data_IF_587965719307
#
_entry.id   IF_587965719307
#
_cell.length_a   1.000
_cell.length_b   1.000
_cell.length_c   1.000
_cell.angle_alpha   90.00
_cell.angle_beta   90.00
_cell.angle_gamma   90.00
#
_symmetry.space_group_name_H-M   'P 1'
#
loop_
_entity.id
_entity.type
_entity.pdbx_description
1 polymer ?
#
# COMPACT_ATOMS: atom_id res chain seq x y z
N UNK A 1 7.16 0.99 18.49
CA UNK A 1 8.38 2.35 18.17
C UNK A 1 8.91 1.72 17.03
N UNK A 2 9.51 0.90 16.35
CA UNK A 2 10.29 0.36 15.38
C UNK A 2 9.30 0.35 13.85
N UNK A 3 8.06 0.92 14.03
CA UNK A 3 6.91 1.03 12.57
C UNK A 3 7.37 2.47 12.30
N UNK A 4 7.16 3.21 12.97
CA UNK A 4 7.48 4.55 12.53
C UNK A 4 8.43 5.17 12.09
N UNK A 5 9.56 4.63 12.29
CA UNK A 5 10.93 4.85 11.96
C UNK A 5 10.88 4.64 10.23
N UNK A 6 10.56 3.18 10.20
CA UNK A 6 10.76 2.53 8.83
C UNK A 6 9.84 2.86 7.80
N UNK A 7 8.43 3.87 8.39
CA UNK A 7 7.93 4.74 7.74
C UNK A 7 8.20 5.94 7.13
N UNK A 8 8.66 6.61 8.35
CA UNK A 8 9.82 8.10 7.75
C UNK A 8 10.53 7.86 6.91
N UNK A 9 11.68 7.02 6.72
CA UNK A 9 12.73 6.52 6.32
C UNK A 9 12.42 6.00 5.05
N UNK A 10 11.63 5.77 4.26
CA UNK A 10 10.43 4.98 3.71
C UNK A 10 9.80 6.41 2.56
N UNK A 11 9.25 7.29 3.42
CA UNK A 11 9.12 8.48 2.18
C UNK A 11 10.33 9.93 2.17
N UNK A 12 10.82 9.82 2.69
CA UNK A 12 12.34 10.00 2.85
C UNK A 12 12.94 10.10 1.45
N UNK A 13 13.37 8.55 1.19
CA UNK A 13 13.66 8.13 0.16
C UNK A 13 12.77 8.57 -1.03
N UNK A 14 11.64 8.27 -0.88
CA UNK A 14 10.74 8.85 -2.21
C UNK A 14 10.44 10.57 -2.31
N UNK A 15 10.79 11.30 -1.82
CA UNK A 15 10.60 12.63 -1.96
C UNK A 15 11.95 12.94 -2.43
N UNK A 16 13.03 12.36 -2.04
CA UNK A 16 14.24 12.87 -3.00
C UNK A 16 14.11 12.24 -4.36
N UNK A 17 13.61 11.13 -4.69
CA UNK A 17 13.71 10.06 -5.86
C UNK A 17 12.87 11.24 -6.59
N UNK A 18 11.74 11.77 -6.34
CA UNK A 18 10.83 12.73 -6.78
C UNK A 18 11.56 14.28 -7.03
N UNK A 19 12.40 14.25 -6.06
CA UNK A 19 13.59 15.71 -6.31
C UNK A 19 14.37 15.43 -7.65
N UNK A 20 15.01 14.38 -7.63
CA UNK A 20 15.58 13.70 -8.81
C UNK A 20 15.40 13.71 -9.99
N UNK A 21 13.69 12.97 -10.30
CA UNK A 21 13.28 13.13 -11.33
C UNK A 21 13.11 14.42 -11.86
N UNK A 22 12.65 15.19 -10.79
CA UNK A 22 11.91 17.23 -11.63
C UNK A 22 13.56 17.31 -12.40
N UNK A 23 14.60 17.09 -11.55
CA UNK A 23 15.91 17.92 -11.62
C UNK A 23 16.30 16.71 -13.48
N UNK A 24 15.72 16.13 -13.69
CA UNK A 24 16.33 14.81 -14.87
C UNK A 24 15.17 15.17 -15.99
N UNK A 25 14.19 15.84 -14.97
CA UNK A 25 13.00 16.31 -16.56
C UNK A 25 13.37 17.36 -16.67
N UNK A 26 14.00 18.46 -15.69
CA UNK A 26 14.43 20.44 -16.04
C UNK A 26 15.72 20.12 -17.31
N UNK A 27 16.47 18.60 -17.04
CA UNK A 27 17.39 18.60 -18.14
C UNK A 27 17.24 17.99 -19.39
N UNK A 28 15.86 17.41 -19.48
CA UNK A 28 15.58 17.10 -20.69
C UNK A 28 14.23 18.06 -21.29
N UNK A 29 14.43 19.07 -20.52
CA UNK A 29 13.34 20.43 -21.19
C UNK A 29 14.33 20.96 -22.15
N UNK A 30 15.75 21.05 -21.83
CA UNK A 30 16.72 21.80 -22.32
C UNK A 30 17.12 21.39 -23.84
N UNK A 31 17.05 19.94 -23.73
CA UNK A 31 17.44 19.33 -24.66
C UNK A 31 16.08 19.05 -26.24
N UNK A 32 15.17 19.60 -26.00
CA UNK A 32 13.76 19.41 -26.71
C UNK A 32 13.58 20.96 -26.94
N UNK A 33 13.43 21.46 -28.43
CA UNK A 33 13.46 23.00 -28.89
C UNK A 33 12.41 23.27 -27.76
N UNK A 34 12.35 24.89 -27.23
CA UNK A 34 11.15 25.30 -26.62
C UNK A 34 10.53 25.65 -27.80
N UNK A 35 8.43 25.02 -27.32
CA UNK A 35 7.85 25.47 -27.76
C UNK A 35 7.21 26.46 -26.42
N UNK A 36 7.43 27.94 -26.85
CA UNK A 36 7.24 28.66 -25.61
C UNK A 36 5.88 29.30 -25.25
N UNK A 37 5.35 28.26 -24.51
CA UNK A 37 3.97 27.91 -24.00
C UNK A 37 4.13 28.59 -22.57
N UNK A 38 4.22 30.07 -22.69
CA UNK A 38 3.88 30.96 -21.41
C UNK A 38 2.69 30.59 -20.87
N UNK A 39 2.59 29.43 -20.36
CA UNK A 39 1.13 29.33 -19.26
C UNK A 39 0.87 29.65 -18.57
N UNK A 40 -0.13 30.49 -18.04
CA UNK A 40 -0.45 30.60 -16.63
C UNK A 40 -0.62 29.88 -15.28
N UNK A 41 0.50 30.17 -14.33
CA UNK A 41 -0.70 29.13 -13.04
C UNK A 41 -0.99 30.18 -12.48
N UNK A 42 -1.43 31.03 -12.75
CA UNK A 42 -2.19 32.00 -11.76
C UNK A 42 -0.90 33.05 -10.48
N UNK A 43 -1.53 32.78 -9.61
CA UNK A 43 -1.14 33.18 -8.48
C UNK A 43 0.00 32.13 -8.14
N UNK A 44 0.93 32.19 -7.34
CA UNK A 44 1.59 30.77 -6.52
C UNK A 44 0.90 30.36 -5.65
N UNK A 45 0.35 29.50 -5.89
CA UNK A 45 -0.21 28.26 -4.45
C UNK A 45 1.03 28.28 -3.92
N UNK A 46 0.57 27.76 -2.55
CA UNK A 46 1.83 27.42 -1.22
C UNK A 46 2.22 26.45 -1.40
N UNK A 47 3.64 25.97 -1.38
CA UNK A 47 4.69 24.52 -1.37
C UNK A 47 3.35 23.66 -1.41
N UNK A 48 2.97 23.40 -0.44
CA UNK A 48 2.24 22.56 0.02
C UNK A 48 0.57 22.67 -0.61
N UNK A 49 -0.23 21.44 -1.80
CA UNK A 49 -1.35 21.78 -2.21
C UNK A 49 -2.18 20.94 -1.82
N UNK A 50 -2.23 19.50 -1.33
CA UNK A 50 -3.22 19.12 -0.50
C UNK A 50 -2.26 17.88 1.03
N UNK A 51 -2.24 18.13 1.74
CA UNK A 51 -2.39 17.34 2.80
C UNK A 51 -3.16 16.03 3.24
N UNK A 52 -3.27 15.06 2.86
CA UNK A 52 -4.14 14.09 3.43
C UNK A 52 -2.93 13.15 4.61
N UNK A 53 -3.79 12.89 5.90
CA UNK A 53 -3.05 11.93 6.80
C UNK A 53 -4.24 10.73 7.59
N UNK A 54 -4.04 9.83 7.05
CA UNK A 54 -4.80 8.58 7.54
C UNK A 54 -5.84 8.60 6.92
N UNK A 55 -6.35 9.27 5.82
CA UNK A 55 -7.74 8.93 5.46
C UNK A 55 -8.74 8.36 5.01
N UNK A 56 -9.53 7.60 5.60
CA UNK A 56 -10.62 6.58 5.04
C UNK A 56 -12.31 7.46 4.38
N UNK A 57 -12.52 6.35 3.41
CA UNK A 57 -14.17 7.01 3.36
C UNK A 57 -14.82 5.66 3.02
N UNK A 58 -16.26 5.52 3.10
CA UNK A 58 -16.99 4.48 2.77
C UNK A 58 -17.90 4.94 2.04
N UNK A 59 -18.82 4.33 1.59
CA UNK A 59 -20.07 4.29 1.29
C UNK A 59 -21.02 2.83 1.65
N UNK A 60 -21.93 3.49 2.54
CA UNK A 60 -22.69 2.10 2.96
C UNK A 60 -21.31 0.91 3.20
N UNK A 61 -21.41 0.03 2.81
CA UNK A 61 -20.40 -1.49 3.22
C UNK A 61 -19.02 -1.43 2.31
N UNK A 62 -19.16 -0.20 1.64
CA UNK A 62 -18.36 -0.61 0.54
C UNK A 62 -17.21 0.45 1.17
N UNK A 63 -15.61 -0.01 1.43
CA UNK A 63 -14.55 0.77 1.78
C UNK A 63 -13.80 1.21 0.50
N UNK A 64 -14.36 3.04 0.35
CA UNK A 64 -13.75 3.23 -1.05
C UNK A 64 -12.05 3.69 -1.04
N UNK A 65 -11.42 4.26 0.23
CA UNK A 65 -10.76 4.95 0.75
C UNK A 65 -10.07 4.28 1.84
N UNK A 66 -8.65 3.32 2.73
CA UNK A 66 -8.45 3.29 3.74
C UNK A 66 -7.02 3.66 3.98
N UNK A 67 -7.29 4.25 5.06
CA UNK A 67 -6.11 4.77 5.82
C UNK A 67 -4.91 5.76 4.81
N UNK A 68 -5.40 6.48 4.09
CA UNK A 68 -4.57 7.31 3.08
C UNK A 68 -3.62 8.25 3.31
N UNK A 69 -2.08 8.21 3.65
CA UNK A 69 -1.77 9.43 3.80
C UNK A 69 -1.55 10.05 2.36
N UNK A 70 -0.82 11.28 2.32
CA UNK A 70 -0.63 11.52 0.75
C UNK A 70 -0.62 12.81 1.00
N UNK A 71 0.39 13.67 0.59
CA UNK A 71 1.19 15.10 0.05
C UNK A 71 1.65 15.54 -1.29
N UNK A 72 0.69 16.28 -2.08
CA UNK A 72 0.69 16.68 -3.13
C UNK A 72 0.89 18.08 -2.92
N UNK A 73 2.41 18.33 -3.68
CA UNK A 73 3.29 18.86 -3.94
C UNK A 73 2.81 20.44 -5.18
N UNK A 74 2.88 21.36 -5.02
CA UNK A 74 3.19 22.74 -6.34
C UNK A 74 3.94 21.87 -7.79
N UNK A 75 2.74 21.60 -8.47
CA UNK A 75 3.91 21.14 -9.57
C UNK A 75 3.93 19.94 -9.88
N UNK A 76 3.49 18.85 -9.01
CA UNK A 76 3.38 17.47 -8.77
C UNK A 76 2.05 17.53 -10.34
N UNK A 77 2.61 16.45 -11.08
CA UNK A 77 1.59 15.84 -12.15
C UNK A 77 0.99 14.70 -11.27
N UNK A 78 0.00 14.24 -10.88
CA UNK A 78 -0.55 13.39 -9.78
C UNK A 78 -1.36 12.75 -11.06
N UNK A 79 -1.02 11.01 -11.48
CA UNK A 79 -2.33 10.39 -12.28
C UNK A 79 -3.14 9.59 -11.14
N UNK A 80 -4.24 9.28 -11.37
CA UNK A 80 -4.94 8.30 -10.59
C UNK A 80 -5.31 7.22 -12.01
N UNK A 81 -4.82 6.25 -11.34
CA UNK A 81 -5.35 4.78 -11.93
C UNK A 81 -6.32 4.05 -11.45
N UNK A 82 -6.61 3.06 -12.30
CA UNK A 82 -7.80 1.93 -11.45
C UNK A 82 -9.40 2.04 -12.23
N UNK A 83 -10.02 1.04 -11.69
CA UNK A 83 -11.03 0.54 -12.84
C UNK A 83 -11.77 1.75 -13.01
N UNK A 84 -13.03 1.92 -13.48
CA UNK A 84 -14.15 2.21 -12.87
C UNK A 84 -15.05 2.54 -11.75
N UNK A 85 -15.19 2.73 -10.61
CA UNK A 85 -16.10 3.24 -9.49
C UNK A 85 -15.02 2.46 -8.50
N UNK A 86 -14.10 2.78 -8.87
CA UNK A 86 -13.05 2.43 -7.61
C UNK A 86 -12.74 3.25 -6.33
N UNK A 87 -13.54 5.16 -7.14
CA UNK A 87 -13.63 5.64 -6.29
C UNK A 87 -12.69 7.04 -6.42
N UNK A 88 -11.92 6.99 -7.53
CA UNK A 88 -10.98 8.03 -8.61
C UNK A 88 -11.96 9.73 -7.75
N UNK A 89 -13.01 9.37 -8.87
CA UNK A 89 -13.44 10.92 -8.18
C UNK A 89 -13.92 11.02 -7.19
N UNK A 90 -14.01 10.03 -5.93
CA UNK A 90 -14.07 10.02 -4.59
C UNK A 90 -13.18 10.91 -4.05
N UNK A 91 -11.43 10.49 -4.73
CA UNK A 91 -10.38 10.69 -4.07
C UNK A 91 -9.74 12.38 -4.34
N UNK A 92 -10.24 12.55 -5.68
CA UNK A 92 -10.24 13.59 -5.80
C UNK A 92 -10.86 15.29 -5.10
N UNK A 93 -12.43 14.66 -5.03
CA UNK A 93 -12.98 15.73 -4.21
C UNK A 93 -12.26 15.72 -2.75
N UNK A 94 -11.94 14.84 -2.34
CA UNK A 94 -11.39 14.46 -1.49
C UNK A 94 -9.99 15.08 -1.33
N UNK A 95 -9.28 15.22 -2.02
CA UNK A 95 -7.91 16.08 -2.16
C UNK A 95 -8.09 17.49 -2.37
N UNK A 96 -9.62 17.82 -2.81
CA UNK A 96 -9.76 19.42 -3.30
C UNK A 96 -10.53 19.87 -1.98
N UNK A 97 -10.80 19.04 -0.62
CA UNK A 97 -11.84 19.51 -0.13
C UNK A 97 -13.13 19.57 0.08
N UNK A 98 -13.77 19.10 -1.04
CA UNK A 98 -15.01 19.21 -1.47
C UNK A 98 -15.80 18.33 -1.33
N UNK A 99 -15.14 17.54 -0.80
CA UNK A 99 -15.89 15.94 0.13
C UNK A 99 -15.15 15.35 1.35
N UNK A 100 -15.58 15.40 2.66
CA UNK A 100 -15.38 15.12 3.94
C UNK A 100 -14.84 13.85 3.75
N UNK A 101 -13.67 13.41 4.52
CA UNK A 101 -13.37 11.64 4.80
C UNK A 101 -14.16 11.76 5.67
N UNK A 102 -14.63 10.28 6.72
CA UNK A 102 -15.02 9.38 7.31
C UNK A 102 -14.03 9.45 8.17
N UNK A 103 -13.07 9.72 8.87
CA UNK A 103 -11.71 9.97 9.35
C UNK A 103 -10.26 10.55 8.83
N UNK A 104 -9.15 10.64 9.36
CA UNK A 104 -8.61 11.15 9.43
C UNK A 104 -8.62 12.76 9.08
N UNK A 105 -7.39 13.58 8.64
CA UNK A 105 -7.43 15.42 8.04
C UNK A 105 -7.04 14.93 6.95
N UNK A 106 -7.41 16.33 6.04
CA UNK A 106 -7.32 17.05 4.63
C UNK A 106 -6.79 18.78 5.50
N UNK A 107 -5.98 18.68 4.92
CA UNK A 107 -5.11 20.25 4.84
C UNK A 107 -5.67 21.04 3.28
N UNK A 108 -5.73 21.93 2.91
CA UNK A 108 -6.10 22.34 1.52
C UNK A 108 -4.33 23.14 1.44
N UNK A 109 -3.78 23.63 1.09
CA UNK A 109 -2.76 24.71 0.35
C UNK A 109 -3.74 26.22 0.23
N UNK A 110 -2.82 27.39 0.43
CA UNK A 110 -3.36 29.01 0.16
C UNK A 110 -3.36 28.99 -1.24
N UNK A 111 -4.14 30.11 -1.67
CA UNK A 111 -4.04 30.83 -2.78
C UNK A 111 -4.68 29.43 -4.00
N UNK A 112 -5.21 28.51 -3.70
CA UNK A 112 -6.12 27.45 -5.11
C UNK A 112 -7.19 28.08 -5.87
N UNK A 113 -6.56 27.89 -7.21
CA UNK A 113 -6.84 28.28 -8.35
C UNK A 113 -7.44 27.08 -9.22
N UNK A 114 -8.64 26.55 -9.05
CA UNK A 114 -9.02 25.53 -9.06
C UNK A 114 -9.42 25.41 -10.83
N UNK A 115 -9.14 24.54 -11.88
CA UNK A 115 -9.97 24.47 -13.01
C UNK A 115 -10.62 23.15 -13.22
N UNK A 116 -11.45 22.94 -13.58
CA UNK A 116 -11.87 21.77 -14.36
C UNK A 116 -12.04 21.76 -15.71
N UNK A 117 -11.38 20.31 -16.55
CA UNK A 117 -11.26 20.24 -17.65
C UNK A 117 -13.09 19.83 -18.77
N UNK A 118 -13.20 19.12 -17.59
CA UNK A 118 -15.13 18.31 -17.85
C UNK A 118 -15.92 19.66 -17.54
N UNK A 119 -15.82 20.46 -16.34
CA UNK A 119 -17.06 21.35 -16.83
C UNK A 119 -16.99 22.39 -17.93
N UNK A 120 -15.93 22.49 -18.53
CA UNK A 120 -16.21 23.56 -19.68
C UNK A 120 -16.58 23.18 -21.27
N UNK A 121 -16.51 21.87 -21.35
CA UNK A 121 -17.20 21.55 -22.11
C UNK A 121 -18.80 21.71 -22.13
N UNK A 122 -19.32 21.66 -20.98
CA UNK A 122 -20.57 22.53 -21.19
C UNK A 122 -20.83 23.98 -21.08
N UNK A 123 -20.13 24.74 -21.17
CA UNK A 123 -19.70 26.10 -21.04
C UNK A 123 -19.26 26.21 -22.34
N UNK A 124 -19.05 25.96 -23.39
CA UNK A 124 -19.04 26.16 -24.90
C UNK A 124 -20.71 26.52 -25.57
N UNK A 125 -20.85 28.06 -25.49
CA UNK A 125 -21.64 28.49 -26.36
C UNK A 125 -21.72 28.32 -28.19
N UNK A 126 -22.43 27.53 -28.63
CA UNK A 126 -22.75 27.40 -29.74
C UNK A 126 -22.29 28.64 -30.81
N UNK A 127 -22.96 30.10 -30.65
CA UNK A 127 -22.86 31.21 -31.16
C UNK A 127 -22.00 31.60 -31.11
N UNK A 128 -21.18 31.68 -30.22
CA UNK A 128 -19.90 32.49 -30.17
C UNK A 128 -18.85 31.85 -31.34
N UNK A 129 -17.95 33.31 -31.31
CA UNK A 129 -16.72 32.89 -32.15
C UNK A 129 -15.54 32.48 -31.31
N UNK A 130 -14.84 31.53 -31.96
CA UNK A 130 -13.53 30.80 -30.98
C UNK A 130 -12.90 31.83 -30.45
N UNK A 131 -12.40 32.90 -30.97
CA UNK A 131 -12.13 34.43 -29.95
C UNK A 131 -12.81 34.91 -29.02
N UNK A 132 -13.95 35.18 -29.40
CA UNK A 132 -14.98 35.67 -27.83
C UNK A 132 -15.05 34.50 -26.86
N UNK A 133 -15.45 33.42 -27.44
CA UNK A 133 -14.84 32.47 -26.52
C UNK A 133 -13.67 32.01 -25.67
N UNK A 134 -12.52 32.56 -26.37
CA UNK A 134 -11.37 32.35 -25.17
C UNK A 134 -11.14 33.83 -25.42
N UNK A 135 -11.22 35.37 -25.99
CA UNK A 135 -11.61 36.24 -25.14
C UNK A 135 -12.24 37.09 -25.30
N UNK A 136 -13.09 36.93 -24.34
CA UNK A 136 -14.62 37.59 -24.76
C UNK A 136 -14.12 39.61 -24.63
N UNK A 137 -14.81 40.44 -25.71
CA UNK A 137 -14.94 41.55 -25.75
C UNK A 137 -13.66 42.24 -25.98
N UNK A 138 -12.13 41.32 -26.43
CA UNK A 138 -10.35 41.72 -26.25
C UNK A 138 -9.78 41.04 -27.23
N UNK A 139 -9.20 41.94 -28.44
CA UNK A 139 -8.24 40.99 -29.01
C UNK A 139 -7.10 40.24 -28.36
N UNK A 140 -7.34 39.96 -27.22
CA UNK A 140 -5.80 40.07 -26.21
C UNK A 140 -6.45 39.11 -25.06
N UNK A 141 -5.16 38.12 -25.54
CA UNK A 141 -5.41 37.19 -24.02
C UNK A 141 -4.09 37.06 -23.30
N UNK A 142 -4.32 37.30 -21.70
CA UNK A 142 -3.33 37.42 -21.14
C UNK A 142 -2.81 36.09 -20.20
N UNK A 143 -1.81 35.42 -20.72
CA UNK A 143 -1.51 34.17 -20.13
C UNK A 143 0.44 34.08 -19.92
N UNK A 144 0.07 33.60 -18.70
CA UNK A 144 1.40 33.86 -17.79
C UNK A 144 1.77 34.98 -17.31
N UNK A 145 1.11 36.32 -17.52
CA UNK A 145 1.49 37.65 -16.95
C UNK A 145 2.28 38.22 -18.67
N UNK A 146 1.88 37.37 -19.93
CA UNK A 146 2.11 38.03 -20.79
C UNK A 146 1.14 38.10 -22.02
N UNK A 147 0.60 38.90 -22.36
CA UNK A 147 -0.17 39.31 -23.29
C UNK A 147 0.22 39.16 -24.26
N UNK A 148 -0.82 38.27 -25.30
CA UNK A 148 -0.85 37.83 -26.79
C UNK A 148 -1.85 38.12 -27.20
N UNK A 149 -1.53 38.26 -28.75
CA UNK A 149 -2.89 38.16 -29.64
C UNK A 149 -3.70 36.87 -29.67
N UNK A 150 -4.54 37.26 -29.71
CA UNK A 150 -6.21 35.48 -29.91
C UNK A 150 -5.73 35.20 -30.58
N UNK A 151 -5.10 35.23 -31.96
CA UNK A 151 -4.94 34.99 -33.04
C UNK A 151 -3.83 33.91 -33.10
N UNK A 152 -2.89 34.63 -31.86
CA UNK A 152 -1.45 33.94 -32.43
C UNK A 152 -1.70 32.82 -31.05
N UNK A 153 -2.83 33.04 -30.16
CA UNK A 153 -2.68 32.30 -28.86
C UNK A 153 -3.24 31.21 -29.85
N UNK A 154 -4.36 31.24 -30.44
CA UNK A 154 -5.62 30.29 -30.61
C UNK A 154 -4.73 29.56 -32.01
N UNK A 155 -3.31 29.92 -32.58
CA UNK A 155 -2.18 28.98 -33.35
C UNK A 155 -2.01 28.46 -32.51
N UNK A 156 -1.28 28.46 -31.17
CA UNK A 156 -0.68 27.22 -30.72
C UNK A 156 -1.91 25.77 -30.54
N UNK A 157 -2.84 26.15 -30.54
CA UNK A 157 -3.93 25.12 -30.35
C UNK A 157 -4.11 25.03 -31.55
N UNK A 158 -4.01 24.79 -32.37
CA UNK A 158 -4.12 24.55 -33.97
C UNK A 158 -4.80 25.27 -35.13
N UNK A 159 -5.47 25.90 -34.43
CA UNK A 159 -6.71 27.09 -35.08
C UNK A 159 -5.67 28.03 -35.88
N UNK A 160 -6.06 27.90 -37.69
CA UNK A 160 -5.28 28.75 -38.72
C UNK A 160 -5.73 30.03 -38.36
N UNK A 161 -5.20 31.26 -38.85
CA UNK A 161 -5.55 32.76 -38.67
C UNK A 161 -7.30 32.55 -39.04
N UNK A 162 -7.52 32.30 -40.40
CA UNK A 162 -8.90 32.73 -40.75
C UNK A 162 -9.61 32.20 -40.45
N UNK A 163 -10.04 30.93 -39.40
CA UNK A 163 -11.17 30.51 -38.48
C UNK A 163 -11.16 31.17 -37.14
N UNK A 164 -10.80 32.30 -36.74
CA UNK A 164 -10.76 32.64 -35.73
C UNK A 164 -12.00 33.47 -35.28
N UNK A 165 -12.85 33.53 -36.34
CA UNK A 165 -14.66 34.28 -36.12
C UNK A 165 -15.30 33.21 -36.71
N UNK A 166 -14.98 32.28 -36.80
CA UNK A 166 -15.51 30.57 -36.95
C UNK A 166 -16.58 30.67 -35.63
N UNK A 167 -17.99 30.34 -35.80
CA UNK A 167 -18.65 30.10 -34.81
C UNK A 167 -18.48 28.52 -34.15
N UNK A 168 -18.56 28.36 -33.04
CA UNK A 168 -18.41 27.25 -32.38
C UNK A 168 -19.18 25.79 -32.69
N UNK A 169 -20.37 26.31 -33.14
CA UNK A 169 -21.39 25.26 -33.71
C UNK A 169 -21.13 24.88 -34.87
N UNK A 170 -19.82 25.07 -36.06
CA UNK A 170 -19.72 24.52 -37.11
C UNK A 170 -18.00 24.07 -37.28
N UNK A 171 -17.28 23.68 -35.19
CA UNK A 171 -16.66 22.92 -35.22
C UNK A 171 -16.94 21.46 -35.07
N UNK A 172 -15.51 20.51 -35.65
CA UNK A 172 -16.09 19.40 -35.68
C UNK A 172 -15.38 18.87 -33.60
N UNK A 173 -16.04 17.49 -33.14
CA UNK A 173 -15.41 17.07 -32.05
C UNK A 173 -13.88 17.55 -31.67
N UNK A 174 -12.83 17.12 -32.70
CA UNK A 174 -11.48 17.79 -31.76
C UNK A 174 -11.35 18.56 -31.92
N UNK A 175 -11.85 19.91 -32.95
CA UNK A 175 -11.68 21.25 -32.64
C UNK A 175 -12.64 22.18 -31.55
N UNK A 176 -13.47 21.28 -30.93
CA UNK A 176 -14.12 22.03 -29.76
C UNK A 176 -13.36 21.40 -28.63
N UNK A 177 -13.21 20.00 -28.69
CA UNK A 177 -11.55 19.92 -27.43
C UNK A 177 -10.36 20.96 -27.55
N UNK A 178 -10.05 20.95 -28.67
CA UNK A 178 -8.71 21.73 -28.71
C UNK A 178 -9.47 23.50 -27.56
N UNK A 179 -10.36 24.06 -28.22
CA UNK A 179 -11.15 25.41 -28.54
C UNK A 179 -11.60 25.15 -26.93
N UNK A 180 -11.79 24.09 -26.02
CA UNK A 180 -11.87 24.41 -24.47
C UNK A 180 -10.27 23.79 -23.90
N UNK A 181 -9.32 23.13 -24.22
CA UNK A 181 -8.19 23.34 -24.26
C UNK A 181 -7.39 24.90 -24.14
N UNK A 182 -8.05 25.43 -25.20
CA UNK A 182 -7.23 26.71 -25.21
C UNK A 182 -8.21 27.77 -24.34
N UNK A 183 -9.43 27.54 -23.94
CA UNK A 183 -9.94 28.20 -23.20
C UNK A 183 -10.00 27.78 -21.57
N UNK A 184 -9.43 26.64 -21.53
CA UNK A 184 -8.92 26.24 -19.56
C UNK A 184 -7.83 27.02 -19.70
N UNK A 185 -6.70 26.99 -20.70
CA UNK A 185 -5.35 27.31 -20.52
C UNK A 185 -5.58 28.73 -20.83
N UNK A 186 -6.25 29.92 -21.42
CA UNK A 186 -6.19 30.82 -21.05
C UNK A 186 -7.03 31.77 -19.76
N UNK A 187 -7.64 30.94 -19.14
CA UNK A 187 -7.79 31.17 -17.31
C UNK A 187 -6.99 30.83 -16.47
N UNK A 188 -6.59 31.63 -15.68
CA UNK A 188 -5.51 31.79 -14.51
C UNK A 188 -5.53 30.46 -13.46
N UNK A 189 -5.28 29.25 -13.57
CA UNK A 189 -5.47 28.50 -12.62
C UNK A 189 -3.98 28.03 -11.98
N UNK A 190 -3.66 27.24 -11.08
CA UNK A 190 -2.76 26.93 -10.22
C UNK A 190 -2.42 25.27 -10.12
N UNK A 191 -4.01 25.01 -10.25
CA UNK A 191 -4.45 23.43 -9.86
C UNK A 191 -5.50 23.25 -11.19
N UNK A 192 -4.87 22.25 -12.13
CA UNK A 192 -5.73 21.74 -12.80
C UNK A 192 -6.79 20.40 -12.33
N UNK A 193 -7.23 19.71 -12.92
CA UNK A 193 -8.25 18.90 -12.87
C UNK A 193 -8.64 18.20 -14.14
N UNK A 194 -7.78 17.35 -14.69
CA UNK A 194 -8.66 16.30 -15.85
C UNK A 194 -8.73 15.25 -15.81
N UNK A 195 -10.52 14.80 -16.00
CA UNK A 195 -11.37 13.61 -16.17
C UNK A 195 -11.30 12.97 -17.69
N UNK A 196 -10.25 12.15 -18.34
CA UNK A 196 -9.86 11.71 -19.21
C UNK A 196 -10.04 12.48 -20.41
N UNK A 197 -8.92 13.71 -20.20
CA UNK A 197 -9.24 14.71 -21.56
C UNK A 197 -8.29 14.26 -22.68
N UNK A 198 -8.16 12.54 -22.94
CA UNK A 198 -7.91 12.25 -23.87
C UNK A 198 -8.63 12.03 -24.95
N UNK A 199 -10.01 11.37 -24.31
CA UNK A 199 -11.14 11.17 -24.86
C UNK A 199 -11.62 12.22 -25.97
N UNK A 200 -11.82 11.42 -27.40
CA UNK A 200 -12.30 12.38 -28.92
C UNK A 200 -11.57 13.48 -28.72
N UNK A 201 -9.98 13.70 -28.69
CA UNK A 201 -9.26 14.22 -29.25
C UNK A 201 -8.04 13.23 -30.09
N UNK A 202 -7.80 14.11 -31.59
CA UNK A 202 -6.91 13.07 -32.05
C UNK A 202 -5.76 13.43 -32.04
N UNK A 203 -4.89 12.32 -32.65
CA UNK A 203 -3.13 12.33 -32.14
C UNK A 203 -2.47 13.64 -32.14
N UNK A 204 -2.68 14.41 -32.57
CA UNK A 204 -1.84 16.23 -33.30
C UNK A 204 -2.76 16.85 -31.21
N UNK A 205 -3.85 16.60 -31.38
CA UNK A 205 -4.26 17.27 -30.03
C UNK A 205 -3.81 16.48 -29.06
N UNK A 206 -3.50 15.02 -28.66
CA UNK A 206 -3.18 14.60 -27.35
C UNK A 206 -1.32 15.21 -27.60
N UNK A 207 -1.00 14.98 -28.81
CA UNK A 207 0.86 15.08 -28.35
C UNK A 207 0.74 16.73 -27.61
N UNK A 208 0.01 17.93 -28.45
CA UNK A 208 0.12 19.24 -27.89
C UNK A 208 -0.55 19.45 -26.38
N UNK A 209 -1.65 18.49 -26.32
CA UNK A 209 -1.66 18.48 -24.78
C UNK A 209 -0.67 17.58 -24.05
N UNK A 210 0.17 16.66 -24.40
CA UNK A 210 1.09 16.51 -23.56
C UNK A 210 2.18 17.18 -22.98
N UNK A 211 2.47 17.94 -24.13
CA UNK A 211 3.79 19.23 -24.37
C UNK A 211 3.20 20.52 -23.40
N UNK A 212 2.15 20.61 -23.52
CA UNK A 212 1.12 21.82 -22.91
C UNK A 212 1.56 21.57 -21.28
N UNK A 213 0.75 20.37 -20.90
CA UNK A 213 1.12 19.67 -19.33
C UNK A 213 1.81 19.55 -18.86
N UNK A 214 2.98 19.23 -19.84
CA UNK A 214 4.27 18.68 -19.31
C UNK A 214 5.22 20.34 -18.73
N UNK A 215 4.96 21.48 -19.66
CA UNK A 215 5.69 22.70 -19.65
C UNK A 215 4.86 23.24 -18.07
N UNK A 216 3.59 22.98 -18.26
CA UNK A 216 2.88 23.54 -17.11
C UNK A 216 3.21 24.08 -15.96
N UNK A 217 3.22 25.10 -15.13
CA UNK A 217 3.85 24.85 -13.87
C UNK A 217 3.27 24.73 -12.57
N UNK A 218 1.87 24.57 -12.76
CA UNK A 218 1.13 24.59 -11.61
C UNK A 218 0.90 23.16 -11.75
N UNK A 219 -0.05 22.45 -10.82
CA UNK A 219 -0.38 21.01 -10.12
C UNK A 219 -1.84 20.68 -11.32
N UNK A 220 -1.35 19.24 -11.56
CA UNK A 220 -2.36 18.79 -12.12
C UNK A 220 -2.87 17.40 -11.60
N UNK A 221 -4.15 16.98 -11.51
CA UNK A 221 -4.74 16.11 -11.10
C UNK A 221 -5.50 14.71 -12.32
N UNK A 222 -4.80 14.46 -12.66
CA UNK A 222 -5.04 13.44 -13.90
C UNK A 222 -5.73 12.41 -13.49
N UNK A 223 -7.03 12.06 -14.31
CA UNK A 223 -7.37 10.48 -14.14
C UNK A 223 -7.65 10.18 -15.85
N UNK A 224 -6.45 8.82 -16.58
CA UNK A 224 -6.48 8.46 -17.48
C UNK A 224 -6.47 7.44 -17.80
N UNK A 225 -7.56 6.66 -19.13
CA UNK A 225 -7.41 4.84 -19.62
C UNK A 225 -5.98 5.19 -19.97
N UNK A 226 -5.73 6.32 -20.83
CA UNK A 226 -4.20 6.22 -21.94
C UNK A 226 -2.97 6.00 -21.31
N UNK A 227 -2.43 4.99 -21.53
CA UNK A 227 -1.11 4.30 -20.61
C UNK A 227 0.31 5.62 -21.14
N UNK A 228 0.25 6.17 -22.08
CA UNK A 228 1.05 6.29 -22.95
C UNK A 228 1.21 8.18 -22.12
N UNK A 229 0.17 8.54 -22.37
CA UNK A 229 -0.28 9.99 -22.03
C UNK A 229 0.43 9.85 -20.65
N UNK A 230 -0.42 8.75 -19.68
CA UNK A 230 -0.18 8.89 -18.44
C UNK A 230 1.82 8.79 -17.76
N UNK A 231 2.53 8.31 -19.31
CA UNK A 231 3.86 8.12 -18.79
C UNK A 231 4.72 9.34 -19.46
N UNK A 232 3.93 10.01 -20.01
CA UNK A 232 4.55 11.63 -20.65
C UNK A 232 4.16 12.67 -19.62
N UNK A 233 3.06 13.05 -18.89
CA UNK A 233 2.54 13.47 -18.28
C UNK A 233 2.83 13.41 -16.62
N UNK A 234 2.50 12.20 -15.96
CA UNK A 234 3.02 12.07 -14.95
C UNK A 234 3.77 11.92 -13.74
N UNK A 235 4.29 12.80 -12.71
CA UNK A 235 5.32 12.85 -12.00
C UNK A 235 5.09 11.96 -10.66
N UNK A 236 3.90 11.57 -10.61
CA UNK A 236 3.27 10.87 -9.31
C UNK A 236 2.18 10.20 -10.00
N UNK A 237 2.10 8.96 -9.32
CA UNK A 237 0.89 8.35 -9.94
C UNK A 237 0.01 7.18 -8.50
N UNK A 238 -0.87 7.02 -8.66
CA UNK A 238 -1.77 6.51 -7.54
C UNK A 238 -2.70 5.51 -8.34
N UNK A 239 -2.57 4.28 -7.26
CA UNK A 239 -3.52 3.24 -7.64
C UNK A 239 -3.80 2.66 -6.43
N UNK A 240 -5.39 2.28 -7.01
CA UNK A 240 -5.96 1.43 -5.80
C UNK A 240 -5.36 0.46 -5.12
N UNK A 241 -4.83 -0.79 -4.50
CA UNK A 241 -5.01 -2.10 -4.18
C UNK A 241 -6.09 -2.74 -3.10
N UNK A 242 -5.85 -3.71 -2.72
CA UNK A 242 -6.97 -4.23 -2.11
C UNK A 242 -7.72 -3.59 -1.48
N UNK A 243 -8.66 -3.77 -0.79
CA UNK A 243 -9.70 -3.36 0.57
C UNK A 243 -9.51 -1.64 0.70
N UNK A 244 -9.29 -1.16 -0.07
CA UNK A 244 -9.66 0.77 -0.56
C UNK A 244 -8.36 0.83 -0.32
N UNK A 245 -7.33 0.22 -0.18
CA UNK A 245 -5.94 0.95 0.14
C UNK A 245 -5.48 1.51 -1.23
N UNK A 246 -4.93 2.52 -0.85
CA UNK A 246 -4.36 3.60 -2.11
C UNK A 246 -2.52 3.71 -2.06
N UNK A 247 -2.09 3.35 -3.20
CA UNK A 247 -0.70 3.29 -2.49
C UNK A 247 -0.01 4.60 -3.88
N UNK A 248 1.06 5.47 -3.41
CA UNK A 248 1.53 6.70 -4.56
C UNK A 248 2.88 5.56 -4.87
N UNK A 249 2.79 6.08 -6.40
CA UNK A 249 3.82 5.73 -6.66
C UNK A 249 5.15 6.78 -7.57
N UNK A 250 6.23 7.06 -7.33
CA UNK A 250 6.81 7.59 -8.37
C UNK A 250 6.58 7.42 -9.64
N UNK A 251 6.59 8.50 -10.46
CA UNK A 251 6.50 7.95 -12.07
C UNK A 251 5.24 7.68 -12.44
N UNK A 252 5.22 7.41 -14.08
CA UNK A 252 4.08 6.79 -14.39
C UNK A 252 3.45 5.67 -14.53
N UNK A 253 2.62 5.01 -15.55
CA UNK A 253 2.39 4.01 -15.44
C UNK A 253 3.35 2.47 -15.89
N UNK A 254 4.37 2.77 -16.86
CA UNK A 254 5.33 2.12 -16.66
C UNK A 254 6.31 1.70 -15.20
N UNK A 255 6.66 2.63 -14.41
CA UNK A 255 7.31 2.48 -13.24
C UNK A 255 6.12 1.70 -12.10
N UNK A 256 4.89 2.30 -12.32
CA UNK A 256 4.09 1.80 -11.28
C UNK A 256 3.24 -0.09 -11.87
N UNK A 257 4.10 -0.16 -13.13
CA UNK A 257 3.80 -1.40 -13.49
C UNK A 257 4.75 -2.40 -12.85
N UNK A 258 6.53 -2.08 -13.17
CA UNK A 258 7.51 -2.29 -12.47
C UNK A 258 7.19 -2.93 -11.35
N UNK A 259 7.05 -2.11 -10.57
CA UNK A 259 6.18 -1.80 -8.88
C UNK A 259 5.72 -3.14 -8.32
N UNK A 260 4.33 -2.89 -9.22
CA UNK A 260 3.47 -3.51 -8.87
C UNK A 260 4.22 -5.39 -9.34
N UNK A 261 4.44 -5.77 -10.82
CA UNK A 261 5.19 -7.18 -10.65
C UNK A 261 6.39 -7.33 -9.97
N UNK A 262 7.09 -6.45 -9.36
CA UNK A 262 7.62 -6.87 -7.92
C UNK A 262 7.07 -7.03 -6.75
N UNK A 263 6.16 -6.53 -6.27
CA UNK A 263 5.25 -7.25 -4.78
C UNK A 263 4.75 -8.32 -5.64
N UNK A 264 4.25 -8.40 -6.62
CA UNK A 264 3.13 -9.36 -7.07
C UNK A 264 4.65 -10.93 -6.51
N UNK A 265 5.71 -10.58 -7.35
CA UNK A 265 6.66 -11.80 -6.91
C UNK A 265 7.43 -11.50 -5.67
N UNK A 266 7.24 -10.94 -4.25
CA UNK A 266 7.75 -11.03 -3.63
C UNK A 266 6.32 -11.58 -2.63
N UNK A 267 5.23 -11.30 -2.92
CA UNK A 267 3.85 -11.86 -2.47
C UNK A 267 3.80 -13.30 -2.31
N UNK A 268 4.02 -13.55 -3.71
CA UNK A 268 4.19 -14.96 -4.12
C UNK A 268 5.35 -16.11 -3.58
N UNK A 269 6.50 -15.71 -3.10
CA UNK A 269 7.42 -16.23 -2.85
C UNK A 269 7.24 -16.18 -1.12
N UNK A 270 6.64 -15.15 -0.87
CA UNK A 270 6.15 -15.17 0.52
C UNK A 270 5.26 -15.97 1.16
N UNK A 271 4.44 -16.25 0.39
CA UNK A 271 3.35 -17.45 0.29
C UNK A 271 3.94 -18.74 0.14
N UNK A 272 4.88 -18.84 -1.04
CA UNK A 272 5.73 -20.21 -1.29
C UNK A 272 6.52 -20.56 0.29
N UNK A 273 7.40 -19.60 0.63
CA UNK A 273 7.95 -19.93 2.04
C UNK A 273 7.12 -20.41 3.51
N UNK A 274 6.19 -19.16 3.27
CA UNK A 274 4.83 -19.96 4.55
C UNK A 274 4.02 -21.05 4.11
N UNK A 275 3.88 -21.81 3.03
CA UNK A 275 3.21 -22.52 2.75
C UNK A 275 4.47 -24.34 3.00
N UNK A 276 5.52 -24.13 2.30
CA UNK A 276 6.68 -24.62 3.32
C UNK A 276 7.12 -24.87 4.98
N UNK A 277 6.75 -23.53 5.18
CA UNK A 277 7.18 -23.97 6.84
C UNK A 277 6.26 -24.63 7.20
N UNK A 278 5.00 -24.23 7.02
CA UNK A 278 3.75 -25.42 7.21
C UNK A 278 3.65 -26.53 6.97
N UNK A 279 4.15 -27.05 6.18
CA UNK A 279 4.79 -28.53 5.73
C UNK A 279 5.47 -29.15 6.59
N UNK A 280 6.61 -28.16 6.56
CA UNK A 280 7.75 -28.83 7.72
C UNK A 280 7.63 -29.03 8.93
N UNK A 281 6.17 -28.05 9.49
CA UNK A 281 6.03 -28.10 10.43
C UNK A 281 4.98 -29.43 11.13
N UNK A 282 4.04 -29.84 9.87
CA UNK A 282 3.69 -30.74 9.64
C UNK A 282 3.97 -32.10 9.67
N UNK A 283 5.06 -32.05 8.96
CA UNK A 283 6.18 -33.35 8.57
C UNK A 283 7.33 -33.32 10.24
N UNK A 284 7.45 -32.63 10.60
CA UNK A 284 7.90 -32.53 12.60
C UNK A 284 6.91 -33.04 13.31
N UNK A 285 5.30 -32.76 13.29
CA UNK A 285 4.81 -33.11 14.32
C UNK A 285 4.26 -34.61 13.94
N UNK A 286 4.06 -35.22 12.39
CA UNK A 286 3.55 -36.52 12.26
C UNK A 286 5.00 -37.45 12.31
N UNK A 287 6.46 -36.70 12.24
CA UNK A 287 7.98 -37.79 12.79
C UNK A 287 7.89 -37.64 14.28
N UNK A 288 6.81 -36.97 14.84
CA UNK A 288 7.47 -37.06 16.26
C UNK A 288 6.48 -37.97 17.09
N UNK A 289 6.45 -39.32 16.62
CA UNK A 289 5.46 -40.28 17.29
C UNK A 289 5.73 -40.46 18.96
N UNK A 290 4.54 -39.91 19.63
CA UNK A 290 5.09 -40.01 21.02
C UNK A 290 5.42 -41.66 21.44
N UNK A 291 6.28 -41.73 21.35
CA UNK A 291 7.24 -42.97 21.97
C UNK A 291 8.23 -42.71 22.74
N UNK A 292 8.45 -43.36 23.59
CA UNK A 292 9.61 -44.13 25.04
C UNK A 292 10.75 -43.72 24.03
N UNK A 293 11.23 -43.05 24.57
CA UNK A 293 13.09 -42.43 24.50
C UNK A 293 13.78 -43.01 24.72
N UNK A 294 14.66 -43.84 24.03
CA UNK A 294 15.91 -44.77 24.46
C UNK A 294 15.89 -44.94 25.78
N UNK A 295 16.12 -43.98 26.71
CA UNK A 295 16.46 -43.95 27.88
C UNK A 295 14.97 -44.71 29.11
N UNK A 296 14.05 -43.86 28.73
CA UNK A 296 12.33 -44.68 29.04
C UNK A 296 12.67 -46.21 28.56
N UNK A 297 12.58 -46.27 27.86
CA UNK A 297 12.30 -47.97 27.26
C UNK A 297 13.38 -48.73 28.40
N UNK A 298 14.71 -48.16 28.56
CA UNK A 298 15.85 -48.78 29.26
C UNK A 298 15.27 -48.79 30.35
N UNK A 299 15.00 -47.84 31.14
CA UNK A 299 14.70 -47.72 32.83
C UNK A 299 13.11 -48.58 33.09
N UNK A 300 12.05 -49.12 31.63
CA UNK A 300 11.07 -49.36 31.58
C UNK A 300 11.15 -51.27 31.99
N UNK A 301 12.66 -51.39 31.20
CA UNK A 301 12.92 -53.06 31.40
C UNK A 301 13.62 -53.35 32.17
N UNK A 302 14.46 -52.46 32.99
CA UNK A 302 15.33 -52.94 34.41
C UNK A 302 14.33 -52.69 35.76
N UNK A 303 13.37 -51.94 35.87
CA UNK A 303 12.20 -51.46 37.17
C UNK A 303 11.66 -52.56 37.50
N UNK A 304 10.78 -53.43 36.64
CA UNK A 304 10.46 -55.05 36.96
C UNK A 304 11.54 -55.49 37.74
N UNK A 305 13.02 -55.67 37.68
CA UNK A 305 13.95 -56.20 38.49
C UNK A 305 14.21 -55.69 39.59
N UNK A 306 14.28 -54.05 39.43
CA UNK A 306 14.76 -53.36 40.91
C UNK A 306 12.99 -53.49 41.86
N UNK A 307 11.64 -53.72 41.54
CA UNK A 307 10.68 -53.91 42.20
C UNK A 307 10.97 -54.75 42.95
N UNK A 308 11.70 -56.30 42.26
CA UNK A 308 11.45 -57.50 42.78
C UNK A 308 12.63 -57.90 43.69
N UNK A 309 13.33 -57.05 43.64
CA UNK A 309 14.73 -57.42 44.78
C UNK A 309 14.22 -56.52 45.49
N UNK A 310 13.48 -55.38 45.92
CA UNK A 310 13.00 -54.72 47.41
C UNK A 310 11.57 -55.29 47.91
N UNK A 311 11.07 -55.86 46.90
CA UNK A 311 10.26 -56.75 47.25
C UNK A 311 10.15 -57.74 48.60
N UNK A 312 11.58 -58.55 47.63
CA UNK A 312 12.26 -59.30 48.53
C UNK A 312 12.97 -59.29 49.97
N UNK A 313 13.49 -58.28 49.74
CA UNK A 313 14.17 -57.26 50.71
C UNK A 313 13.04 -57.13 51.99
N UNK A 314 11.92 -56.90 51.52
CA UNK A 314 11.00 -56.47 52.15
C UNK A 314 10.21 -57.78 53.12
N UNK A 315 10.04 -58.82 52.19
CA UNK A 315 9.94 -59.76 52.78
C UNK A 315 10.93 -60.27 53.87
N UNK A 316 12.03 -60.51 53.41
CA UNK A 316 13.17 -61.02 53.99
C UNK A 316 12.97 -60.54 55.40
N UNK A 317 12.78 -59.07 55.51
CA UNK A 317 12.59 -57.61 57.22
C UNK A 317 11.40 -58.53 57.64
N UNK A 318 10.20 -58.68 57.17
CA UNK A 318 9.29 -59.19 57.65
C UNK A 318 9.24 -60.77 58.29
N UNK A 319 9.98 -61.56 57.64
CA UNK A 319 10.25 -62.96 58.15
C UNK A 319 11.11 -62.70 59.61
N UNK A 320 12.10 -61.85 59.52
CA UNK A 320 12.75 -61.46 60.21
C UNK A 320 12.20 -61.01 61.62
N UNK A 321 11.49 -60.42 61.63
CA UNK A 321 10.53 -59.73 62.35
C UNK A 321 9.49 -60.30 62.59
N UNK A 322 9.58 -61.35 62.56
CA UNK A 322 7.87 -62.39 62.68
C UNK A 322 8.57 -63.35 63.66
N UNK A 323 9.98 -63.50 63.58
CA UNK A 323 10.91 -64.55 64.72
C UNK A 323 10.58 -64.33 66.17
N UNK A 324 10.56 -65.36 66.53
CA UNK A 324 10.07 -65.27 68.44
C UNK A 324 11.22 -64.43 68.95
N UNK A 325 12.20 -64.69 68.38
CA UNK A 325 13.91 -64.25 69.01
C UNK A 325 13.70 -62.47 68.60
N UNK A 326 13.12 -62.33 67.56
CA UNK A 326 13.38 -60.74 67.26
C UNK A 326 13.02 -59.59 68.06
N UNK A 327 11.92 -59.49 69.36
CA UNK A 327 11.45 -59.31 70.56
C UNK A 327 12.88 -58.74 71.67
N UNK A 328 14.34 -59.69 71.85
CA UNK A 328 15.26 -59.73 72.39
C UNK A 328 16.35 -59.13 71.83
N UNK A 329 16.22 -58.42 70.77
CA UNK A 329 17.24 -57.67 69.75
C UNK A 329 17.79 -56.08 71.03
N UNK A 330 18.36 -56.13 70.78
CA UNK A 330 18.82 -54.16 71.08
C UNK A 330 17.83 -53.71 70.37
N UNK A 331 16.96 -52.38 71.39
CA UNK A 331 16.04 -51.54 70.58
C UNK A 331 16.77 -50.81 69.72
N UNK A 332 17.80 -50.20 69.71
CA UNK A 332 18.66 -49.78 68.32
C UNK A 332 18.50 -50.60 66.82
N UNK A 333 18.98 -51.58 66.79
CA UNK A 333 18.15 -52.72 65.70
C UNK A 333 17.00 -53.03 65.32
N UNK A 334 15.99 -53.28 66.33
CA UNK A 334 14.97 -53.03 65.85
C UNK A 334 13.98 -51.81 65.30
N UNK A 335 14.86 -50.31 65.76
CA UNK A 335 14.36 -49.40 65.28
C UNK A 335 15.05 -49.23 63.58
N UNK A 336 16.45 -49.50 63.85
CA UNK A 336 16.93 -49.82 62.04
C UNK A 336 16.23 -50.62 61.23
N UNK A 337 15.61 -50.93 61.37
CA UNK A 337 14.87 -52.71 61.06
C UNK A 337 13.78 -52.18 60.41
N UNK A 338 12.96 -51.31 61.57
CA UNK A 338 11.52 -50.37 61.38
C UNK A 338 12.32 -49.03 60.31
N UNK A 339 13.03 -48.26 60.23
CA UNK A 339 13.48 -46.98 59.74
C UNK A 339 13.60 -48.02 57.65
N UNK A 340 14.08 -48.96 57.71
CA UNK A 340 14.38 -49.46 56.07
C UNK A 340 13.30 -50.17 56.24
N UNK A 341 12.61 -50.50 56.82
CA UNK A 341 11.12 -51.30 56.33
C UNK A 341 10.40 -49.60 55.57
N UNK A 342 10.04 -48.63 56.28
CA UNK A 342 9.72 -47.63 56.04
C UNK A 342 10.00 -47.56 54.40
N UNK A 343 11.68 -47.23 54.64
CA UNK A 343 12.18 -46.16 53.49
C UNK A 343 12.22 -47.91 52.26
N UNK A 344 12.14 -48.74 52.53
CA UNK A 344 11.64 -49.93 51.11
C UNK A 344 10.21 -49.82 50.84
N UNK A 345 9.46 -49.28 51.61
CA UNK A 345 8.07 -49.22 51.50
C UNK A 345 7.75 -47.99 50.46
N UNK A 346 8.82 -46.72 50.70
CA UNK A 346 8.55 -45.45 50.18
C UNK A 346 9.05 -45.85 48.65
N UNK A 347 10.46 -46.08 48.78
CA UNK A 347 11.28 -46.72 46.85
C UNK A 347 10.25 -47.40 46.12
N UNK A 348 9.79 -48.37 46.58
CA UNK A 348 8.59 -49.13 46.26
C UNK A 348 7.56 -48.55 45.47
N UNK A 349 6.82 -47.94 46.26
CA UNK A 349 5.41 -46.54 46.23
C UNK A 349 6.45 -46.15 44.88
N UNK A 350 7.27 -45.02 45.20
CA UNK A 350 7.89 -44.75 43.83
C UNK A 350 8.16 -45.10 42.70
N UNK A 351 8.61 -46.28 42.52
CA UNK A 351 8.67 -47.37 41.55
C UNK A 351 7.90 -47.80 40.60
N UNK A 352 6.91 -48.34 41.54
CA UNK A 352 5.56 -49.02 40.80
C UNK A 352 4.93 -47.26 40.22
N UNK A 353 4.23 -46.02 41.11
CA UNK A 353 4.17 -45.41 40.14
C UNK A 353 5.02 -44.56 38.65
N UNK A 354 6.32 -45.00 38.50
CA UNK A 354 7.05 -44.79 37.19
C UNK A 354 6.92 -45.62 36.22
N UNK A 355 6.65 -47.32 37.03
CA UNK A 355 6.70 -47.95 36.12
C UNK A 355 5.49 -48.12 35.29
N UNK A 356 3.96 -47.71 36.25
CA UNK A 356 2.77 -47.79 35.34
C UNK A 356 2.74 -46.35 34.93
N UNK A 357 3.28 -45.00 34.41
CA UNK A 357 3.55 -43.95 34.00
C UNK A 357 3.98 -44.06 32.44
N UNK A 358 5.06 -44.90 32.44
CA UNK A 358 5.95 -45.76 31.62
C UNK A 358 5.35 -46.60 30.82
N UNK A 359 4.50 -47.58 31.10
CA UNK A 359 3.27 -48.59 30.48
C UNK A 359 2.24 -47.73 29.82
N UNK A 360 1.50 -46.71 30.41
CA UNK A 360 1.13 -45.66 29.92
C UNK A 360 1.19 -44.90 28.57
N UNK A 361 2.38 -44.57 28.77
CA UNK A 361 3.47 -43.89 27.53
C UNK A 361 3.61 -45.04 26.34
N UNK A 362 3.47 -46.23 26.79
CA UNK A 362 4.10 -46.63 25.75
C UNK A 362 2.66 -47.74 24.98
N UNK A 363 1.77 -47.91 25.91
CA UNK A 363 0.38 -48.34 25.33
C UNK A 363 -0.45 -46.95 24.44
N UNK A 364 -0.07 -45.83 24.48
CA UNK A 364 -0.46 -44.79 23.81
C UNK A 364 0.47 -44.21 22.53
N UNK A 365 1.58 -44.98 22.58
CA UNK A 365 2.52 -45.28 21.46
C UNK A 365 1.82 -46.57 20.09
N UNK A 366 1.72 -47.27 20.40
CA UNK A 366 1.21 -48.68 20.12
C UNK A 366 -0.12 -48.14 19.28
#
# INVERSE_FOLDING_TARGET
RRGIEARRTRNEGRVRRLEQMRIEREQRRDRIGTLDHNLDAGERSGKVVAELEGVSKSFGDRCLIKDLTLRVMRGDKLGLLGPNGVGKSTLIKIILGQMQPDSGTVKLGTNLQIAYFDQLRSELDPTKTLQETVSPGSDWVEVGGVRKHVIGYLGEFLFPPHRVNVKVSSLSGGERNRLLLAKLFAKPANLLVMDEPTNDLDIESIEMLEATLAEYPGTVLLVTHDRSFMDNVATLTIAPDKDGVWTSYVGGYEEWLKWRDKREKEEQKAAEAAAQADKSQKTRRRNAKPGLSYKENKLLQELPGQIEALENRQNELVELMQQPSYGSKAPEQIRADGDEMQKIAKELEEKYALWEELEEKQSLAN
#
